data_IF_316509724188
#
_entry.id   IF_316509724188
#
_cell.length_a   1.000
_cell.length_b   1.000
_cell.length_c   1.000
_cell.angle_alpha   90.00
_cell.angle_beta   90.00
_cell.angle_gamma   90.00
#
_symmetry.space_group_name_H-M   'P 1'
#
loop_
_entity.id
_entity.type
_entity.pdbx_description
1 polymer ?
#
# COMPACT_ATOMS: atom_id res chain seq x y z
N UNK A 1 -3.94 -13.46 13.95
CA UNK A 1 -2.65 -13.55 12.78
C UNK A 1 -2.53 -12.58 11.94
N UNK A 2 -1.71 -12.20 11.62
CA UNK A 2 -0.95 -11.23 10.02
C UNK A 2 -1.85 -11.37 9.12
N UNK A 3 -2.22 -10.24 8.70
CA UNK A 3 -2.87 -10.73 7.03
C UNK A 3 -2.01 -10.69 5.92
N UNK A 4 -2.01 -12.18 5.13
CA UNK A 4 -1.45 -11.98 4.26
C UNK A 4 -1.39 -11.51 3.14
N UNK A 5 -0.49 -11.01 2.06
CA UNK A 5 -1.12 -9.38 1.17
C UNK A 5 -1.56 -10.33 0.16
N UNK A 6 -1.52 -11.17 0.19
CA UNK A 6 -2.55 -11.97 -0.91
C UNK A 6 -3.95 -11.66 -0.67
N UNK A 7 -4.02 -12.14 0.22
CA UNK A 7 -5.78 -12.03 0.98
C UNK A 7 -6.00 -10.80 0.60
N UNK A 8 -5.14 -9.51 1.38
CA UNK A 8 -5.59 -8.30 0.61
C UNK A 8 -6.03 -7.90 -0.40
N UNK A 9 -5.14 -8.45 -1.95
CA UNK A 9 -5.01 -8.17 -3.35
C UNK A 9 -6.46 -9.16 -3.44
N UNK A 10 -6.92 -9.99 -3.08
CA UNK A 10 -7.92 -10.86 -3.70
C UNK A 10 -9.17 -10.46 -3.37
N UNK A 11 -9.48 -10.02 -2.15
CA UNK A 11 -10.50 -9.02 -1.19
C UNK A 11 -10.71 -7.70 -2.10
N UNK A 12 -9.67 -7.02 -2.20
CA UNK A 12 -9.62 -5.74 -3.21
C UNK A 12 -10.40 -6.17 -4.70
N UNK A 13 -10.01 -7.19 -4.78
CA UNK A 13 -10.41 -7.21 -6.40
C UNK A 13 -11.78 -7.75 -6.76
N UNK A 14 -12.28 -8.57 -5.50
CA UNK A 14 -13.80 -9.46 -4.82
C UNK A 14 -14.81 -8.41 -4.79
N UNK A 15 -14.25 -7.03 -4.13
CA UNK A 15 -15.10 -6.15 -3.95
C UNK A 15 -14.87 -4.99 -5.45
N UNK A 16 -13.89 -5.12 -6.34
CA UNK A 16 -13.94 -3.90 -7.48
C UNK A 16 -14.02 -4.55 -8.64
N UNK A 17 -13.94 -5.64 -8.80
CA UNK A 17 -13.58 -6.51 -9.99
C UNK A 17 -15.39 -5.80 -10.92
N UNK A 18 -15.92 -5.27 -10.70
CA UNK A 18 -17.17 -4.89 -11.36
C UNK A 18 -17.30 -3.38 -11.71
N UNK A 19 -16.39 -2.91 -10.81
CA UNK A 19 -16.25 -1.34 -11.10
C UNK A 19 -15.14 -1.03 -12.18
N UNK A 20 -14.48 -1.50 -12.50
CA UNK A 20 -13.27 -1.43 -13.65
C UNK A 20 -12.34 -0.68 -12.89
N UNK A 21 -11.94 -1.01 -12.07
CA UNK A 21 -11.00 0.18 -11.00
C UNK A 21 -9.28 0.39 -12.00
N UNK A 22 -9.23 1.43 -11.73
CA UNK A 22 -7.37 1.27 -12.03
C UNK A 22 -6.57 1.37 -10.93
N UNK A 23 -5.63 0.52 -11.33
CA UNK A 23 -4.84 0.09 -10.22
C UNK A 23 -3.39 0.40 -9.76
N UNK A 24 -2.81 1.55 -9.39
CA UNK A 24 -1.55 2.19 -9.53
C UNK A 24 -0.46 1.25 -8.57
N UNK A 25 0.61 0.91 -8.56
CA UNK A 25 1.81 0.69 -7.64
C UNK A 25 3.08 1.09 -7.23
N UNK A 26 3.56 1.11 -6.10
CA UNK A 26 4.68 1.60 -5.93
C UNK A 26 5.58 0.28 -6.56
N UNK A 27 6.94 0.06 -5.72
CA UNK A 27 7.66 -1.13 -6.58
C UNK A 27 8.27 -1.71 -4.81
N UNK A 28 8.20 -2.90 -4.87
CA UNK A 28 8.57 -3.96 -4.19
C UNK A 28 7.30 -5.53 -4.13
N UNK A 29 7.64 -5.73 -2.85
CA UNK A 29 6.81 -7.08 -2.91
C UNK A 29 4.91 -7.29 -3.58
N UNK A 30 4.86 -6.24 -2.96
CA UNK A 30 3.32 -5.55 -3.17
C UNK A 30 3.00 -5.24 -4.54
N UNK A 31 3.92 -5.01 -5.45
CA UNK A 31 3.86 -4.36 -6.82
C UNK A 31 3.51 -6.14 -7.15
N UNK A 32 4.46 -7.25 -7.02
CA UNK A 32 4.39 -8.28 -7.18
C UNK A 32 3.04 -9.28 -7.28
N UNK A 33 2.84 -9.01 -5.77
CA UNK A 33 1.00 -9.69 -5.36
C UNK A 33 -0.05 -8.59 -6.10
N UNK A 34 0.04 -7.19 -6.52
CA UNK A 34 -0.89 -6.57 -7.28
C UNK A 34 -0.92 -7.36 -8.25
N UNK A 35 0.20 -7.36 -9.12
CA UNK A 35 0.14 -8.18 -10.57
C UNK A 35 -0.42 -9.83 -10.92
N UNK A 36 -0.32 -10.24 -9.11
CA UNK A 36 -0.41 -11.49 -9.78
C UNK A 36 -2.01 -12.07 -9.05
N UNK A 37 -2.00 -11.41 -7.97
CA UNK A 37 -3.51 -11.79 -7.74
C UNK A 37 -4.81 -10.83 -8.11
N UNK A 38 -4.57 -9.47 -8.41
CA UNK A 38 -5.27 -8.74 -8.80
C UNK A 38 -5.89 -9.15 -10.18
N UNK A 39 -6.77 -9.78 -10.87
CA UNK A 39 -6.89 -10.33 -12.02
C UNK A 39 -7.44 -9.02 -13.21
N UNK A 40 -6.37 -9.03 -13.90
CA UNK A 40 -6.45 -8.03 -15.14
C UNK A 40 -7.11 -8.36 -16.41
N UNK A 41 -8.06 -7.99 -16.27
CA UNK A 41 -8.89 -8.42 -17.69
C UNK A 41 -9.17 -7.64 -19.53
N UNK A 42 -8.98 -6.16 -18.82
CA UNK A 42 -8.59 -5.06 -19.83
C UNK A 42 -6.91 -4.27 -19.80
N UNK A 43 -6.44 -3.94 -21.03
CA UNK A 43 -5.01 -3.32 -21.05
C UNK A 43 -5.57 -1.74 -20.12
N UNK A 44 -4.52 -1.35 -19.80
CA UNK A 44 -3.74 0.01 -19.02
C UNK A 44 -5.10 0.11 -18.24
N UNK A 45 -5.05 -0.60 -16.97
CA UNK A 45 -6.05 -0.81 -15.97
C UNK A 45 -4.79 -1.18 -14.73
N UNK A 46 -3.46 -1.51 -15.16
CA UNK A 46 -2.56 -1.54 -14.82
C UNK A 46 -1.29 0.10 -14.44
N UNK A 47 -0.72 0.68 -13.48
CA UNK A 47 -0.09 1.55 -13.82
C UNK A 47 0.84 1.86 -13.03
N UNK A 48 2.22 0.63 -13.66
CA UNK A 48 3.14 0.62 -12.32
C UNK A 48 4.62 0.68 -13.39
N UNK A 49 5.83 1.20 -12.17
CA UNK A 49 7.29 1.06 -12.83
C UNK A 49 7.97 -0.16 -13.10
N UNK A 50 7.42 -0.77 -13.98
CA UNK A 50 7.78 -2.33 -14.43
C UNK A 50 9.06 -2.30 -14.99
N UNK A 51 9.54 -1.18 -15.63
CA UNK A 51 11.36 -1.29 -16.42
C UNK A 51 12.36 -0.92 -15.42
N UNK A 52 12.14 0.87 -15.04
CA UNK A 52 12.96 0.93 -13.93
C UNK A 52 13.19 0.52 -12.42
N UNK A 53 11.60 0.37 -11.81
CA UNK A 53 11.90 -0.05 -10.80
C UNK A 53 11.90 0.86 -10.11
N UNK A 54 11.19 1.89 -9.98
CA UNK A 54 10.87 3.09 -9.48
C UNK A 54 10.16 3.48 -8.25
N UNK A 55 10.67 3.18 -6.83
CA UNK A 55 9.93 3.31 -5.66
C UNK A 55 9.18 4.09 -5.53
N UNK A 56 7.96 4.67 -4.84
CA UNK A 56 7.13 5.97 -4.75
C UNK A 56 6.62 5.98 -5.84
N UNK A 57 6.71 5.84 -7.05
CA UNK A 57 6.01 5.77 -8.29
C UNK A 57 4.41 5.53 -8.06
N UNK A 58 3.67 4.47 -7.43
CA UNK A 58 2.74 4.69 -7.06
C UNK A 58 1.38 5.58 -6.46
N UNK A 59 1.82 6.54 -5.75
CA UNK A 59 1.07 7.19 -5.05
C UNK A 59 0.69 8.89 -6.18
N UNK A 60 2.15 9.09 -6.82
CA UNK A 60 1.80 10.29 -8.11
C UNK A 60 1.22 10.19 -9.56
N UNK A 61 1.58 8.54 -9.29
CA UNK A 61 0.70 7.81 -10.52
C UNK A 61 -0.75 7.88 -10.18
N UNK A 62 -1.36 7.35 -8.99
CA UNK A 62 -2.63 7.51 -8.89
C UNK A 62 -3.60 8.75 -9.05
N UNK A 63 -2.48 10.08 -8.85
CA UNK A 63 -3.18 11.42 -8.38
C UNK A 63 -3.16 11.91 -10.56
N UNK A 64 -2.21 11.43 -11.21
CA UNK A 64 -2.21 11.33 -12.88
C UNK A 64 -3.50 10.76 -12.97
N UNK A 65 -4.02 9.39 -12.40
CA UNK A 65 -5.05 8.69 -12.94
C UNK A 65 -6.17 9.37 -12.44
N UNK A 66 -6.46 9.97 -11.43
CA UNK A 66 -7.45 10.28 -10.90
C UNK A 66 -8.17 11.89 -12.13
N UNK A 67 -6.77 12.56 -12.03
CA UNK A 67 -7.27 13.49 -13.04
C UNK A 67 -7.89 13.40 -14.52
N UNK A 68 -6.73 12.27 -14.93
CA UNK A 68 -7.22 11.78 -16.16
C UNK A 68 -8.27 10.99 -16.22
N UNK A 69 -9.20 10.28 -15.32
CA UNK A 69 -10.26 9.58 -14.95
C UNK A 69 -11.08 10.07 -14.19
N UNK A 70 -11.95 10.70 -13.87
CA UNK A 70 -12.26 11.23 -12.62
C UNK A 70 -13.29 10.60 -12.24
N UNK A 71 -14.37 9.73 -12.99
CA UNK A 71 -15.16 8.73 -12.57
C UNK A 71 -14.90 7.33 -12.52
N UNK A 72 -13.80 7.64 -12.80
CA UNK A 72 -13.14 5.99 -11.82
C UNK A 72 -12.63 5.60 -10.53
N UNK A 73 -12.51 4.50 -10.60
CA UNK A 73 -12.12 4.05 -9.11
C UNK A 73 -10.55 4.05 -9.42
N UNK A 74 -9.98 5.00 -8.23
CA UNK A 74 -8.21 4.85 -8.69
C UNK A 74 -7.40 4.11 -7.24
N UNK A 75 -7.15 2.94 -7.07
CA UNK A 75 -6.10 2.55 -6.40
C UNK A 75 -4.60 2.61 -6.34
N UNK A 76 -3.90 3.45 -5.29
CA UNK A 76 -2.88 2.89 -5.19
C UNK A 76 -2.32 1.60 -4.02
N UNK A 77 -1.64 1.25 -4.44
CA UNK A 77 -1.16 -0.47 -3.84
C UNK A 77 0.47 0.01 -4.01
N UNK A 78 0.95 0.37 -2.17
CA UNK A 78 2.23 0.30 -2.04
C UNK A 78 2.62 -0.34 -0.51
N UNK A 79 4.30 -0.84 -0.36
CA UNK A 79 4.60 -0.75 0.71
C UNK A 79 4.66 0.31 1.30
N UNK A 80 5.34 -0.05 2.31
CA UNK A 80 5.93 1.05 3.37
C UNK A 80 6.73 1.25 2.64
N UNK A 81 7.99 0.86 2.58
CA UNK A 81 9.53 1.88 1.87
C UNK A 81 9.29 2.40 0.89
N UNK A 82 8.07 2.19 -0.01
CA UNK A 82 7.56 2.92 -1.27
C UNK A 82 6.97 3.82 -1.53
N UNK A 83 5.96 4.03 -0.27
CA UNK A 83 5.17 4.86 -0.33
C UNK A 83 5.98 6.15 0.73
N UNK A 84 7.20 6.20 1.54
CA UNK A 84 7.73 6.66 1.56
C UNK A 84 8.50 7.52 1.20
N UNK A 85 8.45 6.87 -0.16
CA UNK A 85 9.96 8.05 -1.00
C UNK A 85 8.80 9.39 -1.91
N UNK A 86 7.76 9.26 -1.07
CA UNK A 86 6.95 10.51 -2.43
C UNK A 86 5.57 10.75 -1.54
N UNK A 87 5.81 10.29 0.22
CA UNK A 87 5.03 10.83 1.00
C UNK A 87 4.04 12.41 0.76
N UNK A 88 4.90 12.98 0.59
CA UNK A 88 4.63 14.40 0.81
C UNK A 88 3.20 14.79 -0.54
N UNK A 89 2.86 13.94 -1.21
CA UNK A 89 1.90 14.17 -2.50
C UNK A 89 0.58 14.07 -1.87
N UNK A 90 0.63 13.64 -0.52
CA UNK A 90 -0.54 13.28 0.48
C UNK A 90 -1.17 14.77 0.70
N UNK A 91 -0.30 16.05 0.25
CA UNK A 91 -0.36 17.33 0.58
C UNK A 91 -1.01 17.90 -0.97
N UNK A 92 -0.61 17.47 -2.18
CA UNK A 92 -1.33 17.90 -3.34
C UNK A 92 -2.50 16.94 -3.65
N UNK A 93 -2.93 15.66 -3.09
CA UNK A 93 -3.67 15.01 -2.97
C UNK A 93 -5.01 15.70 -2.08
N UNK A 94 -4.11 15.94 -0.86
CA UNK A 94 -5.41 16.88 0.13
C UNK A 94 -6.07 18.15 -1.06
N UNK A 95 -5.03 18.89 -1.18
CA UNK A 95 -5.32 19.88 -1.52
C UNK A 95 -6.12 20.28 -2.76
N UNK A 96 -5.79 19.40 -3.71
CA UNK A 96 -6.55 19.10 -4.92
C UNK A 96 -7.83 17.82 -4.93
N UNK A 97 -8.09 17.95 -3.56
CA UNK A 97 -9.00 16.92 -3.24
C UNK A 97 -9.24 15.37 -4.04
N UNK A 98 -8.03 15.27 -4.62
CA UNK A 98 -8.02 13.89 -5.50
C UNK A 98 -8.66 12.69 -4.49
N UNK A 99 -9.60 11.96 -5.38
CA UNK A 99 -10.30 10.65 -4.17
C UNK A 99 -9.24 9.60 -4.64
N UNK A 100 -8.17 9.32 -4.61
CA UNK A 100 -7.55 8.27 -4.46
C UNK A 100 -7.43 7.34 -3.33
N UNK A 101 -7.60 5.94 -3.77
CA UNK A 101 -7.56 4.90 -2.41
C UNK A 101 -6.28 4.22 -2.52
N UNK A 102 -5.99 3.98 -1.18
CA UNK A 102 -3.93 3.93 -1.01
C UNK A 102 -4.10 2.69 0.13
N UNK A 103 -3.79 1.69 -0.64
CA UNK A 103 -3.54 0.57 0.47
C UNK A 103 -2.46 0.45 0.70
N UNK A 104 -1.62 0.22 1.71
CA UNK A 104 -0.20 0.34 2.43
C UNK A 104 -0.16 -1.55 2.78
N UNK A 105 0.72 -2.25 2.30
CA UNK A 105 0.84 -3.43 2.86
C UNK A 105 2.55 -3.46 3.63
N UNK A 106 2.32 -2.95 4.80
CA UNK A 106 3.58 -2.41 5.89
C UNK A 106 4.09 -3.91 6.70
N UNK A 107 4.85 -4.60 5.85
CA UNK A 107 6.00 -5.39 6.43
C UNK A 107 7.34 -4.91 7.95
N UNK A 108 7.40 -3.52 7.20
CA UNK A 108 8.60 -3.22 8.26
C UNK A 108 10.05 -3.39 7.46
N UNK A 109 9.66 -3.72 6.42
CA UNK A 109 10.90 -4.04 5.37
C UNK A 109 10.89 -3.73 3.90
N UNK A 110 11.86 -3.20 3.51
CA UNK A 110 12.36 -3.45 2.15
C UNK A 110 12.14 -4.98 1.71
N UNK A 111 10.88 -5.37 1.67
CA UNK A 111 10.20 -6.64 1.69
C UNK A 111 11.27 -7.29 0.14
N UNK A 112 10.98 -6.92 -1.18
CA UNK A 112 12.22 -7.60 -2.21
C UNK A 112 13.66 -7.56 -1.95
N UNK A 113 14.39 -6.67 -1.17
CA UNK A 113 15.17 -6.74 -1.22
C UNK A 113 15.34 -8.05 -0.12
N UNK A 114 15.02 -7.76 0.95
CA UNK A 114 15.66 -9.14 1.77
C UNK A 114 14.89 -10.51 1.35
N UNK A 115 14.31 -10.39 -0.16
CA UNK A 115 13.98 -11.67 -0.44
C UNK A 115 15.22 -12.08 -1.46
N UNK A 116 15.87 -11.24 -1.82
CA UNK A 116 16.84 -11.32 -2.59
C UNK A 116 18.31 -11.87 -1.70
N UNK A 117 18.14 -10.74 -0.35
CA UNK A 117 18.93 -11.48 0.28
C UNK A 117 19.31 -12.77 0.77
N UNK A 118 18.10 -13.46 1.03
CA UNK A 118 17.79 -14.50 1.64
C UNK A 118 17.87 -15.96 0.33
N UNK A 119 17.56 -15.19 -0.83
CA UNK A 119 17.67 -16.00 -1.77
C UNK A 119 19.17 -16.26 -2.62
N UNK A 120 20.22 -15.10 -2.42
CA UNK A 120 21.39 -14.74 -2.75
C UNK A 120 22.49 -14.49 -2.32
N UNK A 121 22.27 -14.22 -1.13
CA UNK A 121 23.27 -13.74 -0.05
C UNK A 121 23.30 -13.89 1.21
N UNK A 122 22.50 -15.74 1.42
CA UNK A 122 23.10 -16.00 2.51
C UNK A 122 22.62 -15.15 4.09
N UNK A 123 21.17 -14.13 3.72
CA UNK A 123 20.17 -13.91 4.72
C UNK A 123 21.43 -12.42 5.33
N UNK A 124 22.16 -11.86 4.32
CA UNK A 124 23.26 -11.20 5.27
C UNK A 124 22.29 -9.88 4.87
N UNK A 125 21.58 -9.19 5.91
CA UNK A 125 21.11 -7.76 6.22
C UNK A 125 21.75 -6.48 5.66
N UNK A 126 21.29 -5.67 4.57
CA UNK A 126 21.54 -4.80 4.62
C UNK A 126 20.70 -3.27 4.32
N UNK A 127 20.35 -2.80 5.65
CA UNK A 127 19.74 -1.87 6.17
C UNK A 127 18.34 -2.09 5.18
N UNK A 128 17.99 -3.24 5.48
CA UNK A 128 16.63 -3.15 4.74
C UNK A 128 15.25 -2.99 5.92
N UNK A 129 15.43 -3.37 7.23
CA UNK A 129 14.78 -3.22 8.29
C UNK A 129 14.54 -1.52 8.25
N UNK A 130 13.01 -1.60 8.30
CA UNK A 130 12.59 -0.21 8.36
C UNK A 130 11.49 0.32 9.54
N UNK A 131 11.54 -0.76 10.64
CA UNK A 131 11.16 -0.20 11.98
C UNK A 131 12.39 -0.08 12.90
N UNK A 132 11.86 0.66 13.90
CA UNK A 132 12.66 1.52 14.91
C UNK A 132 13.97 0.16 15.62
N UNK A 133 14.91 0.09 15.31
CA UNK A 133 15.86 -1.34 16.12
C UNK A 133 15.86 -1.49 17.47
N UNK A 134 15.50 -0.32 18.01
CA UNK A 134 15.75 0.04 19.53
C UNK A 134 14.54 -0.17 20.22
N UNK A 135 13.47 -0.17 19.40
CA UNK A 135 11.84 -0.86 19.93
C UNK A 135 12.24 -2.12 19.65
N UNK A 136 12.19 -2.87 21.25
CA UNK A 136 12.09 -4.08 21.39
C UNK A 136 11.36 -4.76 20.45
N UNK A 137 11.52 -5.35 19.10
CA UNK A 137 10.59 -5.75 18.23
C UNK A 137 10.79 -7.33 18.39
N UNK A 138 9.32 -7.23 18.94
CA UNK A 138 8.38 -8.64 19.56
C UNK A 138 7.00 -8.55 18.75
N UNK A 139 7.65 -9.41 17.32
CA UNK A 139 6.32 -9.63 16.74
C UNK A 139 5.48 -10.70 16.80
N UNK A 140 5.32 -10.80 18.14
CA UNK A 140 4.63 -11.94 18.92
C UNK A 140 3.87 -10.80 19.91
N UNK A 141 3.87 -9.53 19.41
CA UNK A 141 3.67 -7.98 21.14
C UNK A 141 3.78 -6.82 20.47
N UNK A 142 3.15 -6.99 19.20
CA UNK A 142 2.28 -5.63 18.24
C UNK A 142 1.91 -4.98 19.01
N UNK A 143 1.65 -3.73 19.49
CA UNK A 143 0.90 -3.12 20.53
C UNK A 143 0.55 -1.81 18.84
N UNK A 144 -0.73 -1.36 18.72
CA UNK A 144 -1.01 -0.49 17.57
C UNK A 144 -0.07 1.09 17.60
N UNK A 145 0.98 1.18 19.05
CA UNK A 145 1.43 2.01 19.07
C UNK A 145 3.22 1.79 18.97
N UNK A 146 3.44 0.86 18.88
CA UNK A 146 4.79 0.16 18.13
C UNK A 146 4.88 -0.06 17.13
N UNK A 147 4.28 0.44 16.01
CA UNK A 147 4.50 0.43 14.52
C UNK A 147 4.48 1.66 14.13
N UNK A 148 5.93 1.30 13.53
CA UNK A 148 6.30 2.68 12.68
C UNK A 148 6.98 2.18 11.19
N UNK A 149 6.89 3.27 10.48
CA UNK A 149 6.53 4.41 10.96
C UNK A 149 4.68 4.28 11.03
N UNK A 150 4.48 5.56 11.64
CA UNK A 150 2.87 5.35 11.94
C UNK A 150 2.20 6.22 10.99
N UNK A 151 1.68 5.41 10.14
CA UNK A 151 1.03 6.13 9.21
C UNK A 151 0.05 6.83 9.37
N UNK A 152 -1.31 5.97 10.35
CA UNK A 152 -2.46 7.10 10.64
C UNK A 152 -2.17 8.39 11.20
N UNK A 153 -1.12 8.96 11.78
CA UNK A 153 -0.54 10.04 12.48
C UNK A 153 0.15 10.73 11.05
N UNK A 154 1.00 9.89 10.66
CA UNK A 154 1.24 10.66 8.81
C UNK A 154 0.48 11.15 8.36
N UNK A 155 -0.75 10.06 7.94
CA UNK A 155 -1.30 10.78 6.94
C UNK A 155 -3.16 12.05 7.51
N UNK A 156 -2.85 11.43 9.18
CA UNK A 156 -3.58 12.79 9.60
C UNK A 156 -3.02 13.99 9.45
N UNK A 157 -1.60 14.55 9.60
CA UNK A 157 -0.97 15.39 9.51
C UNK A 157 -0.96 16.32 8.29
N UNK A 158 -1.46 15.49 7.40
CA UNK A 158 -1.12 15.89 5.82
C UNK A 158 -3.53 15.92 5.30
N UNK A 159 -4.35 15.65 6.68
CA UNK A 159 -5.52 15.80 6.48
C UNK A 159 -6.34 14.84 5.33
N UNK A 160 -5.12 13.33 5.66
CA UNK A 160 -5.96 12.02 4.74
C UNK A 160 -6.46 11.47 5.77
N UNK A 161 -7.86 10.80 6.20
CA UNK A 161 -7.58 9.72 6.68
C UNK A 161 -7.07 8.42 6.50
N UNK A 162 -6.79 7.81 7.50
CA UNK A 162 -5.59 6.48 7.41
C UNK A 162 -6.53 5.52 8.43
N UNK A 163 -7.00 4.40 7.82
CA UNK A 163 -7.00 3.49 9.07
C UNK A 163 -6.18 2.13 8.98
N UNK A 164 -6.07 1.72 10.11
CA UNK A 164 -4.79 0.55 10.24
C UNK A 164 -5.96 -0.77 10.73
N UNK A 165 -5.25 -1.30 9.95
CA UNK A 165 -6.08 -3.25 10.04
C UNK A 165 -5.26 -4.48 10.46
N UNK A 166 -5.34 -4.81 11.32
CA UNK A 166 -4.34 -5.81 11.72
C UNK A 166 -5.17 -7.28 11.75
N UNK A 167 -6.39 -7.21 11.76
CA UNK A 167 -6.95 -8.52 12.03
C UNK A 167 -7.64 -9.18 10.54
N UNK A 168 -7.53 -10.01 9.68
CA UNK A 168 -8.18 -10.79 8.44
C UNK A 168 -9.76 -10.70 8.68
N UNK A 169 -10.35 -10.77 9.71
CA UNK A 169 -11.77 -10.90 9.94
C UNK A 169 -12.07 -8.77 9.67
N UNK A 170 -11.35 -8.00 9.37
CA UNK A 170 -11.65 -6.63 9.52
C UNK A 170 -11.67 -6.47 8.44
N UNK A 171 -11.22 -6.69 6.99
CA UNK A 171 -10.25 -6.72 5.95
C UNK A 171 -11.31 -6.45 4.99
N UNK A 172 -12.98 -7.56 4.85
CA UNK A 172 -13.72 -6.87 4.19
C UNK A 172 -14.46 -5.82 4.24
N UNK A 173 -14.68 -4.76 5.86
CA UNK A 173 -15.28 -4.14 5.64
C UNK A 173 -14.19 -2.76 5.39
N UNK A 174 -13.12 -3.04 5.97
CA UNK A 174 -12.42 -2.04 5.63
C UNK A 174 -12.11 -1.39 4.48
N UNK A 175 -11.64 -2.56 3.19
CA UNK A 175 -11.92 -2.57 1.91
C UNK A 175 -13.28 -1.92 1.69
N UNK A 176 -14.48 -2.12 2.11
CA UNK A 176 -16.01 -1.75 1.50
C UNK A 176 -15.95 -0.11 2.23
N UNK A 177 -15.32 0.27 2.93
CA UNK A 177 -15.22 2.06 3.80
C UNK A 177 -14.70 2.68 2.91
N UNK A 178 -12.96 1.73 2.42
CA UNK A 178 -11.98 2.63 1.65
C UNK A 178 -12.83 2.78 0.31
N UNK A 179 -13.44 1.94 -0.38
CA UNK A 179 -13.79 2.37 -1.35
C UNK A 179 -14.93 2.86 -1.87
N UNK A 180 -16.31 3.44 -0.46
CA UNK A 180 -17.07 4.03 -0.64
C UNK A 180 -17.19 5.67 -0.13
N UNK A 181 -15.80 5.78 0.50
CA UNK A 181 -15.37 7.26 1.10
C UNK A 181 -15.22 7.87 -0.10
N UNK A 182 -16.00 9.31 -0.30
CA UNK A 182 -15.45 10.07 -1.65
C UNK A 182 -14.41 10.80 -1.72
N UNK A 183 -13.74 10.81 0.01
CA UNK A 183 -12.51 11.75 -0.40
C UNK A 183 -11.51 10.57 -0.40
N UNK A 184 -10.41 11.28 -0.34
CA UNK A 184 -8.61 10.04 -0.38
C UNK A 184 -8.67 9.48 1.03
N UNK A 185 -8.45 8.14 1.12
CA UNK A 185 -8.47 7.51 2.44
C UNK A 185 -7.01 6.63 2.17
N UNK A 186 -6.31 6.55 2.98
CA UNK A 186 -5.26 5.50 3.13
C UNK A 186 -5.77 4.52 4.61
N UNK A 187 -5.85 2.92 4.33
CA UNK A 187 -5.13 1.82 4.56
C UNK A 187 -4.05 1.34 4.60
N UNK A 188 -4.15 0.95 6.07
CA UNK A 188 -2.71 0.56 6.27
C UNK A 188 -2.88 -0.88 7.10
N UNK A 189 -2.41 -2.01 5.97
CA UNK A 189 -2.11 -3.59 6.80
C UNK A 189 -0.59 -3.78 7.33
N UNK A 190 -0.74 -4.68 8.32
CA UNK A 190 0.29 -4.81 9.03
C UNK A 190 0.27 -6.62 8.31
N UNK A 191 1.49 -6.81 6.86
CA UNK A 191 1.57 -8.04 6.80
C UNK A 191 3.30 -8.39 7.21
N UNK A 192 3.29 -9.78 7.75
CA UNK A 192 4.61 -10.33 7.93
C UNK A 192 5.04 -11.00 6.97
#
# INVERSE_FOLDING_TARGET
GYIAPQAVIEELYRQTADKDPIICTGVGQHQMFAAQFFKFDKPRRLATSGGLGTMGYGLPASMGACLAYPDRLVVNIDGDGSMLMNIQELATIHVERLPVKCIILNNQHLGMVVQWEDLKYDSNRAQTFLADPHDNYDPTHKTEDVIYPNYPLICAGFGVKCERVLRIEELPAAITRMIESPEAVSYTHLTL
#
